data_IF_597321290357
#
_entry.id   IF_597321290357
#
_cell.length_a   1.000
_cell.length_b   1.000
_cell.length_c   1.000
_cell.angle_alpha   90.00
_cell.angle_beta   90.00
_cell.angle_gamma   90.00
#
_symmetry.space_group_name_H-M   'P 1'
#
loop_
_entity.id
_entity.type
_entity.pdbx_description
1 polymer ?
#
# COMPACT_ATOMS: atom_id res chain seq x y z
N UNK A 1 -20.58 26.28 -12.64
CA UNK A 1 -18.80 26.49 -12.71
C UNK A 1 -18.37 25.33 -12.04
N UNK A 2 -17.82 24.56 -13.00
CA UNK A 2 -17.05 23.44 -12.57
C UNK A 2 -15.59 24.03 -12.06
N UNK A 3 -15.19 23.90 -10.72
CA UNK A 3 -13.79 24.14 -10.56
C UNK A 3 -12.78 23.44 -11.35
N UNK A 4 -11.46 23.92 -11.76
CA UNK A 4 -10.50 22.62 -12.24
C UNK A 4 -10.44 21.88 -11.36
N UNK A 5 -10.41 20.75 -12.22
CA UNK A 5 -9.98 19.26 -11.05
C UNK A 5 -8.45 19.73 -10.72
N UNK A 6 -8.23 19.64 -9.61
CA UNK A 6 -6.72 20.20 -9.11
C UNK A 6 -5.82 18.78 -9.48
N UNK A 7 -4.83 18.80 -9.80
CA UNK A 7 -3.91 17.30 -10.15
C UNK A 7 -3.87 16.90 -8.61
N UNK A 8 -3.85 15.54 -8.64
CA UNK A 8 -3.93 14.87 -7.05
C UNK A 8 -2.84 14.11 -7.41
N UNK A 9 -1.53 13.93 -6.25
CA UNK A 9 -0.24 13.68 -5.86
C UNK A 9 -0.07 12.22 -5.44
N UNK A 10 -0.09 11.18 -5.85
CA UNK A 10 -0.23 9.62 -4.81
C UNK A 10 1.26 9.46 -4.63
N UNK A 11 2.48 10.58 -4.30
CA UNK A 11 3.56 9.91 -4.43
C UNK A 11 4.04 9.97 -3.12
N UNK A 12 4.87 9.35 -2.38
CA UNK A 12 5.65 9.24 -1.07
C UNK A 12 6.45 10.21 -1.26
N UNK A 13 6.03 11.59 -0.57
CA UNK A 13 6.54 12.93 -0.27
C UNK A 13 7.45 12.95 0.65
N UNK A 14 7.67 11.73 1.55
CA UNK A 14 8.14 12.28 2.64
C UNK A 14 9.56 10.75 2.45
N UNK A 15 9.53 10.02 1.75
CA UNK A 15 10.29 9.09 1.02
C UNK A 15 11.89 9.63 1.96
N UNK A 16 12.53 8.75 2.70
CA UNK A 16 14.00 9.38 3.10
C UNK A 16 15.10 8.01 3.10
N UNK A 17 14.76 6.98 1.69
CA UNK A 17 15.72 6.51 0.85
C UNK A 17 16.17 6.96 -0.19
N UNK A 18 16.53 5.71 -1.01
CA UNK A 18 17.16 6.37 -2.14
C UNK A 18 15.86 6.28 -2.99
N UNK A 19 16.32 7.09 -3.89
CA UNK A 19 15.26 6.89 -5.39
C UNK A 19 15.45 7.25 -6.67
N UNK A 20 15.74 6.11 -7.33
CA UNK A 20 16.80 5.86 -8.58
C UNK A 20 15.64 5.31 -9.81
N UNK A 21 16.10 3.68 -9.74
CA UNK A 21 14.86 3.16 -10.69
C UNK A 21 13.36 2.43 -10.00
N UNK A 22 13.63 2.35 -8.58
CA UNK A 22 12.84 2.19 -7.49
C UNK A 22 12.80 2.85 -6.26
N UNK A 23 12.21 3.21 -5.36
CA UNK A 23 12.41 3.24 -3.83
C UNK A 23 12.82 2.20 -3.11
N UNK A 24 14.25 2.84 -2.21
CA UNK A 24 14.75 1.55 -1.95
C UNK A 24 15.53 2.16 -0.48
N UNK A 25 15.59 1.16 0.52
CA UNK A 25 16.98 1.66 1.47
C UNK A 25 15.66 2.95 2.61
N UNK A 26 14.67 2.95 2.70
CA UNK A 26 14.04 4.19 3.15
C UNK A 26 12.48 3.46 3.53
N UNK A 27 12.18 4.54 4.72
CA UNK A 27 10.82 4.51 5.17
C UNK A 27 10.15 5.85 4.51
N UNK A 28 9.11 5.67 4.88
CA UNK A 28 7.53 6.60 4.00
C UNK A 28 6.78 6.98 4.90
N UNK A 29 5.61 6.98 3.60
CA UNK A 29 4.37 7.47 4.26
C UNK A 29 3.42 6.10 4.72
N UNK A 30 3.81 5.15 3.84
CA UNK A 30 3.18 3.71 4.04
C UNK A 30 3.63 3.37 5.23
N UNK A 31 4.51 3.77 6.30
CA UNK A 31 5.13 3.74 7.68
C UNK A 31 4.97 4.26 9.04
N UNK A 32 4.15 5.67 8.60
CA UNK A 32 4.49 7.01 9.05
C UNK A 32 3.18 6.84 10.29
N UNK A 33 2.23 5.88 10.25
CA UNK A 33 1.40 5.62 11.14
C UNK A 33 -0.07 6.66 11.30
N UNK A 34 0.03 7.39 9.93
CA UNK A 34 -0.94 8.23 9.63
C UNK A 34 -1.87 7.06 8.78
N UNK A 35 -3.13 7.43 9.14
CA UNK A 35 -4.24 7.05 7.93
C UNK A 35 -4.82 8.01 6.82
N UNK A 36 -4.98 7.72 5.68
CA UNK A 36 -5.83 8.85 5.00
C UNK A 36 -7.14 8.66 4.85
N UNK A 37 -7.75 9.58 4.74
CA UNK A 37 -9.20 10.05 4.90
C UNK A 37 -10.11 9.12 3.89
N UNK A 38 -11.48 8.60 3.77
CA UNK A 38 -12.27 8.29 2.70
C UNK A 38 -12.49 8.94 0.90
N UNK A 39 -12.01 10.15 1.50
CA UNK A 39 -12.20 11.20 0.35
C UNK A 39 -10.40 11.09 0.19
N UNK A 40 -9.94 10.43 -0.34
CA UNK A 40 -8.21 10.49 -0.37
C UNK A 40 -8.06 12.11 -1.25
N UNK A 41 -8.97 12.96 -1.49
CA UNK A 41 -8.19 14.21 -1.81
C UNK A 41 -8.16 15.24 -0.92
N UNK A 42 -8.79 14.64 -0.23
CA UNK A 42 -8.62 15.85 1.30
C UNK A 42 -7.56 14.68 2.36
N UNK A 43 -6.63 16.21 3.29
CA UNK A 43 -5.69 15.54 3.71
C UNK A 43 -6.01 16.04 5.18
N UNK A 44 -5.46 15.08 6.22
CA UNK A 44 -5.28 15.82 7.72
C UNK A 44 -3.85 16.79 7.85
N UNK A 45 -3.50 16.84 7.40
CA UNK A 45 -2.13 18.13 6.86
C UNK A 45 -2.64 19.06 6.05
N UNK A 46 -2.97 20.20 6.98
CA UNK A 46 -3.70 21.25 6.27
C UNK A 46 -3.04 21.61 5.47
N UNK A 47 -1.80 22.05 5.33
CA UNK A 47 -1.06 22.67 3.63
C UNK A 47 -0.61 21.56 3.02
N UNK A 48 -0.95 19.98 3.07
CA UNK A 48 -1.09 18.94 2.08
C UNK A 48 -1.71 19.04 0.66
N UNK A 49 -1.20 18.56 -0.16
CA UNK A 49 -1.40 19.03 -1.76
C UNK A 49 -2.90 17.67 -1.56
N UNK A 50 -3.71 17.44 -2.31
CA UNK A 50 -5.03 16.44 -2.41
C UNK A 50 -4.03 15.20 -2.76
N UNK A 51 -4.33 14.52 -2.46
CA UNK A 51 -3.48 13.17 -2.35
C UNK A 51 -2.49 12.47 -1.49
N UNK A 52 -1.82 13.46 -0.15
CA UNK A 52 -0.80 13.54 0.74
C UNK A 52 -0.72 12.49 1.69
N UNK A 53 -2.04 11.98 1.63
CA UNK A 53 -2.11 10.58 2.86
C UNK A 53 -2.05 9.35 2.37
N UNK A 54 -1.60 9.67 0.82
CA UNK A 54 -2.31 8.30 0.44
C UNK A 54 -1.13 8.12 -1.02
N UNK A 55 0.32 7.00 -0.74
CA UNK A 55 0.86 6.49 -2.02
C UNK A 55 -0.23 5.72 -2.97
N UNK A 56 0.42 5.53 -4.19
CA UNK A 56 -0.66 5.09 -5.05
C UNK A 56 -0.40 4.66 -6.33
N UNK A 57 -1.08 3.67 -7.17
CA UNK A 57 -0.02 3.12 -8.55
C UNK A 57 -1.34 3.45 -9.57
N UNK A 58 -1.35 3.97 -10.74
CA UNK A 58 -2.15 3.06 -11.82
C UNK A 58 -1.85 2.00 -12.49
N UNK A 59 -2.92 1.34 -12.68
CA UNK A 59 -2.94 -0.06 -13.17
C UNK A 59 -2.15 -0.19 -14.72
N UNK A 60 -2.51 1.39 -15.65
CA UNK A 60 -1.85 1.54 -16.76
C UNK A 60 -0.32 1.85 -16.93
N UNK A 61 0.08 1.92 -15.65
CA UNK A 61 1.79 2.26 -15.75
C UNK A 61 2.56 0.10 -15.27
N UNK A 62 1.12 -0.44 -15.03
CA UNK A 62 1.72 -1.70 -14.32
C UNK A 62 1.51 -3.27 -15.13
N UNK A 63 2.09 -3.31 -16.43
CA UNK A 63 1.79 -4.48 -17.45
C UNK A 63 1.52 -6.03 -16.93
N UNK A 64 2.70 -5.68 -15.79
CA UNK A 64 2.32 -7.62 -15.15
C UNK A 64 0.83 -7.22 -14.04
N UNK A 65 -0.22 -5.96 -13.87
CA UNK A 65 -1.09 -6.21 -13.30
C UNK A 65 -1.04 -5.77 -11.88
N UNK A 66 -0.14 -6.02 -10.95
CA UNK A 66 0.54 -6.01 -9.43
C UNK A 66 1.83 -4.81 -9.12
N UNK A 67 1.73 -4.32 -7.87
CA UNK A 67 2.75 -3.39 -7.39
C UNK A 67 3.07 -4.60 -6.41
N UNK A 68 4.82 -4.39 -6.50
CA UNK A 68 5.64 -5.39 -5.70
C UNK A 68 6.08 -4.81 -4.78
N UNK A 69 5.99 -4.87 -3.74
CA UNK A 69 6.83 -3.81 -2.61
C UNK A 69 7.47 -4.86 -1.34
N UNK A 70 8.65 -4.63 -1.07
CA UNK A 70 9.65 -5.98 -0.14
C UNK A 70 9.18 -4.73 1.21
N UNK A 71 9.29 -5.59 2.25
CA UNK A 71 9.51 -5.27 3.41
C UNK A 71 10.41 -5.53 4.11
N UNK A 72 11.75 -5.20 4.84
CA UNK A 72 13.00 -6.08 5.20
C UNK A 72 12.71 -5.58 6.86
N UNK A 73 13.32 -6.54 7.87
CA UNK A 73 12.84 -6.60 9.51
C UNK A 73 14.27 -6.56 9.90
N UNK A 74 14.68 -5.79 11.16
CA UNK A 74 16.02 -5.84 11.66
C UNK A 74 16.75 -7.26 12.08
N UNK A 75 15.19 -8.12 12.44
CA UNK A 75 15.79 -9.54 12.49
C UNK A 75 14.54 -10.68 11.88
N UNK A 76 14.64 -11.87 12.27
CA UNK A 76 13.56 -12.71 11.85
C UNK A 76 12.23 -12.60 13.26
N UNK A 77 11.18 -12.18 12.79
CA UNK A 77 10.38 -12.61 13.33
C UNK A 77 8.71 -13.06 12.93
N UNK A 78 8.17 -13.54 14.12
CA UNK A 78 6.45 -14.05 13.73
C UNK A 78 5.66 -13.56 12.98
N UNK A 79 5.20 -13.49 11.67
CA UNK A 79 4.36 -12.80 10.85
C UNK A 79 2.66 -13.06 11.22
N UNK A 80 1.91 -12.40 12.40
CA UNK A 80 0.66 -13.07 12.42
C UNK A 80 0.14 -12.34 11.79
N UNK A 81 0.00 -11.39 11.22
CA UNK A 81 -0.84 -10.31 10.38
C UNK A 81 0.04 -9.21 9.62
N UNK A 82 -0.66 -8.75 8.32
CA UNK A 82 -0.60 -7.23 7.76
C UNK A 82 -1.72 -6.43 7.67
N UNK A 83 -1.74 -5.35 8.12
CA UNK A 83 -2.80 -4.16 7.53
C UNK A 83 -2.52 -3.59 7.08
N UNK A 84 -3.25 -3.11 6.00
CA UNK A 84 -2.92 -2.35 4.53
C UNK A 84 -4.27 -1.53 4.31
N UNK A 85 -4.09 0.10 4.82
CA UNK A 85 -5.03 0.77 4.74
C UNK A 85 -5.20 1.15 3.48
N UNK A 86 -6.46 0.91 2.81
CA UNK A 86 -6.84 1.39 1.43
C UNK A 86 -7.91 2.14 1.47
N UNK A 87 -7.73 3.15 0.30
CA UNK A 87 -8.75 3.66 -0.36
C UNK A 87 -9.84 2.71 -1.00
N UNK A 88 -11.25 2.85 -1.29
CA UNK A 88 -12.10 2.38 -2.33
C UNK A 88 -13.06 3.62 -2.46
N UNK A 89 -12.84 5.08 -2.76
CA UNK A 89 -13.39 5.65 -3.85
C UNK A 89 -13.48 5.50 -5.17
N UNK A 90 -14.40 4.23 -5.54
CA UNK A 90 -14.65 4.26 -6.68
C UNK A 90 -15.17 4.83 -8.04
N UNK A 91 -15.67 5.40 -7.58
CA UNK A 91 -16.42 7.13 -7.74
C UNK A 91 -15.58 8.00 -8.45
N UNK A 92 -14.39 7.64 -8.25
CA UNK A 92 -12.41 8.38 -8.75
C UNK A 92 -11.59 7.34 -9.07
N UNK A 93 -12.33 6.07 -9.61
CA UNK A 93 -11.43 4.92 -10.22
C UNK A 93 -10.48 4.45 -9.00
N UNK A 94 -10.45 4.72 -8.08
CA UNK A 94 -9.77 4.22 -7.07
C UNK A 94 -10.55 2.72 -5.98
N UNK A 95 -10.10 1.64 -6.07
CA UNK A 95 -9.72 0.28 -5.23
C UNK A 95 -9.02 0.24 -4.77
N UNK A 96 -9.43 -0.61 -3.53
CA UNK A 96 -8.45 -1.63 -3.19
C UNK A 96 -8.13 -2.65 -3.68
N UNK A 97 -7.07 -3.68 -3.65
CA UNK A 97 -6.47 -4.89 -4.39
C UNK A 97 -7.31 -5.76 -4.08
N UNK A 98 -7.26 -6.55 -5.60
CA UNK A 98 -8.64 -7.38 -5.35
C UNK A 98 -7.75 -9.12 -4.79
N UNK A 99 -6.20 -8.82 -5.06
CA UNK A 99 -5.35 -10.20 -3.65
C UNK A 99 -4.19 -9.45 -3.54
N UNK A 100 -3.78 -10.18 -2.37
CA UNK A 100 -1.92 -9.76 -2.28
C UNK A 100 -1.62 -11.33 -2.24
N UNK A 101 -0.24 -11.49 -2.53
CA UNK A 101 0.57 -12.49 -2.18
C UNK A 101 1.93 -12.20 -1.73
N UNK A 102 1.84 -12.82 -0.73
CA UNK A 102 3.10 -12.57 0.54
C UNK A 102 4.36 -13.89 -0.15
N UNK A 103 5.69 -13.50 -0.21
CA UNK A 103 6.55 -14.33 -0.40
C UNK A 103 7.14 -14.43 0.88
N UNK A 104 7.94 -14.68 1.54
CA UNK A 104 8.71 -14.96 2.87
C UNK A 104 10.19 -15.22 2.41
N UNK A 105 10.90 -14.63 3.83
CA UNK A 105 12.49 -15.12 2.99
C UNK A 105 12.95 -15.18 4.96
N UNK A 106 13.78 -15.95 5.22
CA UNK A 106 14.30 -15.56 6.66
C UNK A 106 15.89 -15.63 6.18
N UNK A 107 16.40 -16.30 5.29
CA UNK A 107 17.83 -16.88 5.43
C UNK A 107 18.19 -16.26 3.54
N UNK A 108 18.58 -16.50 3.08
CA UNK A 108 19.01 -16.43 1.35
C UNK A 108 18.29 -16.06 0.52
N UNK A 109 17.49 -17.20 0.38
CA UNK A 109 16.00 -17.52 -0.20
C UNK A 109 14.82 -17.41 -0.06
N UNK A 110 13.77 -17.01 -0.81
CA UNK A 110 12.47 -16.96 -0.79
C UNK A 110 11.96 -18.17 -0.68
N UNK A 111 10.85 -18.29 0.34
CA UNK A 111 10.18 -19.76 0.38
C UNK A 111 9.09 -19.93 -0.71
N UNK A 112 9.08 -21.22 -1.24
CA UNK A 112 8.34 -21.82 -2.32
C UNK A 112 7.50 -21.50 -2.91
N UNK A 113 6.48 -21.84 -1.48
CA UNK A 113 4.92 -21.13 -1.18
C UNK A 113 4.56 -20.06 -1.06
N UNK A 114 4.13 -19.07 -1.48
CA UNK A 114 3.65 -18.19 -1.23
C UNK A 114 2.28 -18.21 -0.46
N UNK A 115 1.69 -17.03 0.51
CA UNK A 115 0.34 -17.14 0.96
C UNK A 115 -0.25 -16.02 0.02
N UNK A 116 -0.94 -16.43 -0.47
CA UNK A 116 -2.52 -15.52 -1.32
C UNK A 116 -3.80 -15.75 -0.64
N UNK A 117 -4.61 -13.91 -0.34
CA UNK A 117 -5.41 -14.13 -0.32
C UNK A 117 -6.33 -12.84 -1.20
N UNK A 118 -7.76 -13.29 -0.82
CA UNK A 118 -8.22 -12.17 -1.79
C UNK A 118 -9.49 -11.61 -0.87
N UNK A 119 -9.57 -10.42 -0.96
CA UNK A 119 -10.20 -9.62 0.34
C UNK A 119 -11.99 -9.83 -0.52
N UNK A 120 -12.64 -9.47 0.21
CA UNK A 120 -13.81 -9.59 -0.13
C UNK A 120 -14.18 -8.13 -1.48
N UNK A 121 -14.76 -8.53 -2.47
CA UNK A 121 -15.06 -7.50 -3.51
C UNK A 121 -16.37 -6.76 -2.80
N UNK A 122 -15.54 -5.16 -2.42
CA UNK A 122 -16.91 -3.97 -1.83
C UNK A 122 -16.65 -2.95 -3.15
N UNK A 123 -17.65 -2.79 -3.78
CA UNK A 123 -18.34 -1.98 -4.93
C UNK A 123 -19.49 -1.11 -4.25
N UNK A 124 -19.62 -1.38 -3.17
CA UNK A 124 -20.74 -0.73 -2.44
C UNK A 124 -20.58 0.68 -1.39
N UNK A 125 -19.17 -0.21 -0.60
CA UNK A 125 -18.99 1.09 0.41
C UNK A 125 -17.58 1.34 -0.24
N UNK A 126 -17.96 3.12 -0.31
CA UNK A 126 -16.82 3.77 -0.94
C UNK A 126 -15.56 3.91 0.13
N UNK A 127 -16.22 3.81 1.82
CA UNK A 127 -15.22 3.69 2.84
C UNK A 127 -13.58 3.60 2.74
N UNK A 128 -12.56 3.93 3.13
CA UNK A 128 -11.38 3.77 3.29
C UNK A 128 -11.37 2.26 4.51
N UNK A 129 -10.42 2.09 4.33
CA UNK A 129 -10.47 0.70 5.64
C UNK A 129 -9.54 -0.22 5.55
N UNK A 130 -8.91 -1.03 6.82
CA UNK A 130 -8.00 -1.96 6.91
C UNK A 130 -8.21 -3.05 6.57
N UNK A 131 -7.68 -3.57 5.15
CA UNK A 131 -7.35 -5.25 4.67
C UNK A 131 -6.89 -5.84 5.92
N UNK A 132 -6.69 -6.89 6.81
CA UNK A 132 -6.29 -7.58 7.60
C UNK A 132 -6.13 -9.05 6.35
N UNK A 133 -4.74 -9.66 6.51
CA UNK A 133 -4.55 -10.60 5.73
C UNK A 133 -3.86 -11.48 7.33
N UNK A 134 -4.28 -12.40 7.10
CA UNK A 134 -3.31 -13.40 7.85
C UNK A 134 -2.19 -14.10 7.32
N UNK A 135 -1.15 -14.02 8.09
CA UNK A 135 0.35 -13.77 7.68
C UNK A 135 0.64 -15.59 8.42
N UNK A 136 -0.49 -16.69 8.99
CA UNK A 136 0.36 -17.93 9.28
C UNK A 136 0.94 -18.05 10.30
N UNK A 137 2.09 -17.24 11.18
CA UNK A 137 2.55 -16.99 12.13
C UNK A 137 4.23 -17.51 11.38
N UNK A 138 3.89 -16.94 9.88
CA UNK A 138 5.25 -17.51 9.64
C UNK A 138 6.76 -16.54 10.04
N UNK A 139 7.77 -17.49 10.06
CA UNK A 139 9.08 -17.01 10.81
C UNK A 139 9.98 -16.52 9.50
N UNK A 140 10.03 -15.26 9.69
CA UNK A 140 10.69 -14.79 8.27
C UNK A 140 11.67 -13.10 8.65
N UNK A 141 12.64 -12.55 8.10
CA UNK A 141 12.94 -11.46 8.08
C UNK A 141 12.83 -10.38 7.08
N UNK A 142 12.03 -11.13 5.90
CA UNK A 142 11.20 -10.27 4.72
C UNK A 142 10.49 -10.90 4.21
N UNK A 143 9.52 -9.92 3.61
CA UNK A 143 7.65 -10.13 2.90
C UNK A 143 8.03 -9.31 2.26
#
# INVERSE_FOLDING_TARGET
MSLPAYPVYLNDSVYDGAIIHSMTEGLGLLTDGVCGEDDFTLSHVHIGWPGYDYVGWNNNSFPDGFVEIMFEFDRTRNFTSMKVHCNNMYSQHVKAFRQVVCYFRSDLDWEATPLSFSPVKDEKNPSARFVTVNLANHMASAI
#
